data_IF_807240204331
#
_entry.id   IF_807240204331
#
_cell.length_a   1.000
_cell.length_b   1.000
_cell.length_c   1.000
_cell.angle_alpha   90.00
_cell.angle_beta   90.00
_cell.angle_gamma   90.00
#
_symmetry.space_group_name_H-M   'P 1'
#
loop_
_entity.id
_entity.type
_entity.pdbx_description
1 polymer ?
#
# COMPACT_ATOMS: atom_id res chain seq x y z
N UNK A 1 30.85 -1.13 -40.53
CA UNK A 1 30.59 -1.57 -39.36
C UNK A 1 28.89 -1.37 -38.68
N UNK A 2 28.77 -2.69 -38.26
CA UNK A 2 27.76 -2.92 -37.80
C UNK A 2 28.04 -3.74 -36.36
N UNK A 3 28.36 -3.07 -35.17
CA UNK A 3 28.45 -4.00 -34.00
C UNK A 3 27.77 -3.37 -32.60
N UNK A 4 27.41 -2.52 -33.00
CA UNK A 4 26.64 -1.92 -31.46
C UNK A 4 25.21 -2.85 -31.64
N UNK A 5 24.63 -3.31 -32.22
CA UNK A 5 23.11 -3.92 -32.06
C UNK A 5 22.87 -4.95 -31.11
N UNK A 6 24.08 -5.91 -30.73
CA UNK A 6 24.26 -6.84 -29.84
C UNK A 6 24.40 -6.80 -28.29
N UNK A 7 24.65 -5.85 -28.35
CA UNK A 7 24.94 -5.18 -27.31
C UNK A 7 23.66 -4.60 -26.03
N UNK A 8 23.06 -4.53 -26.74
CA UNK A 8 21.78 -3.06 -26.65
C UNK A 8 20.55 -4.37 -26.11
N UNK A 9 20.36 -4.95 -27.27
CA UNK A 9 19.64 -6.32 -26.78
C UNK A 9 19.49 -7.22 -25.57
N UNK A 10 20.55 -7.33 -25.14
CA UNK A 10 21.50 -8.27 -23.77
C UNK A 10 20.93 -6.69 -22.54
N UNK A 11 21.07 -5.91 -22.66
CA UNK A 11 20.98 -5.17 -21.78
C UNK A 11 19.41 -4.67 -21.20
N UNK A 12 18.32 -4.18 -22.61
CA UNK A 12 17.31 -4.14 -22.40
C UNK A 12 16.67 -5.47 -21.99
N UNK A 13 17.14 -6.55 -21.75
CA UNK A 13 16.77 -7.91 -20.73
C UNK A 13 16.85 -7.90 -19.83
N UNK A 14 18.18 -7.67 -18.99
CA UNK A 14 18.48 -7.51 -18.03
C UNK A 14 17.59 -6.48 -17.06
N UNK A 15 17.13 -5.39 -17.86
CA UNK A 15 16.28 -4.36 -17.15
C UNK A 15 14.75 -4.77 -16.86
N UNK A 16 14.17 -5.54 -17.84
CA UNK A 16 12.84 -6.09 -17.67
C UNK A 16 12.77 -7.02 -16.16
N UNK A 17 14.10 -7.72 -16.65
CA UNK A 17 14.17 -8.53 -15.48
C UNK A 17 14.45 -7.96 -13.97
N UNK A 18 14.73 -6.81 -13.90
CA UNK A 18 15.05 -6.80 -12.74
C UNK A 18 14.02 -5.65 -12.43
N UNK A 19 13.06 -5.27 -13.27
CA UNK A 19 12.19 -4.76 -13.37
C UNK A 19 10.81 -5.47 -12.61
N UNK A 20 10.71 -6.78 -13.34
CA UNK A 20 10.04 -7.73 -12.62
C UNK A 20 10.06 -8.51 -11.33
N UNK A 21 11.46 -8.67 -10.86
CA UNK A 21 11.65 -8.95 -9.71
C UNK A 21 11.43 -7.62 -8.58
N UNK A 22 11.54 -6.46 -8.99
CA UNK A 22 11.65 -5.47 -7.92
C UNK A 22 10.26 -4.84 -7.66
N UNK A 23 8.97 -5.37 -9.00
CA UNK A 23 7.71 -4.99 -9.00
C UNK A 23 6.94 -6.32 -7.92
N UNK A 24 7.68 -7.98 -8.06
CA UNK A 24 7.26 -8.50 -7.29
C UNK A 24 7.60 -8.41 -6.06
N UNK A 25 9.05 -7.97 -5.66
CA UNK A 25 9.08 -7.54 -4.41
C UNK A 25 8.60 -6.35 -3.68
N UNK A 26 8.29 -5.49 -4.29
CA UNK A 26 7.04 -4.51 -4.16
C UNK A 26 5.35 -5.07 -3.45
N UNK A 27 4.98 -5.87 -4.64
CA UNK A 27 3.60 -6.61 -4.10
C UNK A 27 4.23 -7.67 -3.10
N UNK A 28 5.00 -8.02 -2.82
CA UNK A 28 5.08 -9.03 -1.47
C UNK A 28 5.27 -8.00 -0.41
N UNK A 29 5.58 -7.27 0.20
CA UNK A 29 5.81 -6.14 0.83
C UNK A 29 5.20 -5.49 1.13
N UNK A 30 3.80 -5.58 0.94
CA UNK A 30 2.68 -4.06 1.31
C UNK A 30 2.25 -4.24 2.61
N UNK A 31 2.54 -4.99 3.60
CA UNK A 31 2.43 -5.01 5.17
C UNK A 31 3.61 -4.06 5.92
N UNK A 32 4.53 -3.72 5.03
CA UNK A 32 5.14 -2.22 5.47
C UNK A 32 4.79 -1.22 5.24
N UNK A 33 3.62 -0.86 3.91
CA UNK A 33 2.74 0.75 3.93
C UNK A 33 1.65 0.35 3.45
N UNK A 34 0.75 -0.82 3.45
CA UNK A 34 -0.58 -0.91 3.40
C UNK A 34 -0.93 -1.11 4.94
N UNK A 35 -2.43 -0.29 5.37
CA UNK A 35 -2.87 -0.93 6.71
C UNK A 35 -3.96 -1.87 6.27
N UNK A 36 -3.98 -2.43 7.59
CA UNK A 36 -4.83 -4.01 7.43
C UNK A 36 -5.38 -4.27 8.74
N UNK A 37 -6.56 -4.47 8.06
CA UNK A 37 -7.66 -4.75 9.45
C UNK A 37 -7.72 -6.36 9.56
N UNK A 38 -7.72 -7.27 10.31
CA UNK A 38 -7.84 -8.73 10.76
C UNK A 38 -7.03 -9.45 9.73
N UNK A 39 -5.85 -8.97 9.53
CA UNK A 39 -4.90 -9.99 9.18
C UNK A 39 -4.45 -11.17 9.66
N UNK A 40 -3.93 -11.87 9.37
CA UNK A 40 -2.55 -12.98 9.72
C UNK A 40 -2.00 -12.67 9.97
N UNK A 41 -1.60 -11.51 11.27
CA UNK A 41 -0.22 -10.92 11.92
C UNK A 41 0.34 -11.64 12.92
N UNK A 42 -0.73 -12.31 14.34
CA UNK A 42 -0.37 -12.68 15.00
C UNK A 42 -0.80 -14.53 14.39
N UNK A 43 0.47 -15.13 15.45
CA UNK A 43 0.47 -16.83 15.57
C UNK A 43 0.61 -16.94 17.01
N UNK A 44 0.08 -17.42 17.90
CA UNK A 44 -0.09 -18.42 19.16
C UNK A 44 0.54 -17.00 20.25
N UNK A 45 -0.10 -15.92 20.20
CA UNK A 45 -0.12 -14.57 20.70
C UNK A 45 1.74 -14.11 20.52
N UNK A 46 2.49 -14.23 19.41
CA UNK A 46 3.39 -13.62 18.89
C UNK A 46 3.27 -12.88 17.63
N UNK A 47 3.68 -11.75 17.56
CA UNK A 47 3.69 -11.27 16.26
C UNK A 47 4.31 -11.71 15.13
N UNK A 48 4.01 -12.36 14.20
CA UNK A 48 4.88 -13.12 12.99
C UNK A 48 5.31 -11.52 12.28
N UNK A 49 6.95 -11.35 12.52
CA UNK A 49 7.29 -10.35 11.89
C UNK A 49 7.90 -10.02 10.13
N UNK A 50 7.62 -9.21 9.59
CA UNK A 50 8.41 -8.60 8.42
C UNK A 50 9.64 -9.06 8.25
N UNK A 51 10.02 -9.13 7.34
CA UNK A 51 11.98 -9.27 7.68
C UNK A 51 12.93 -8.44 8.00
N UNK A 52 12.80 -7.28 7.78
CA UNK A 52 13.47 -6.27 8.47
C UNK A 52 12.73 -5.47 9.69
N UNK A 53 11.64 -6.20 9.97
CA UNK A 53 10.81 -6.21 11.05
C UNK A 53 11.36 -5.95 12.82
N UNK A 54 11.25 -5.34 13.63
CA UNK A 54 11.94 -5.33 14.89
C UNK A 54 11.16 -4.97 15.70
N UNK A 55 10.73 -5.70 16.97
CA UNK A 55 9.86 -5.17 18.10
C UNK A 55 10.74 -4.52 19.29
N UNK A 56 10.13 -3.25 19.43
CA UNK A 56 10.60 -2.13 20.16
C UNK A 56 10.13 -2.82 21.62
N UNK A 57 8.80 -2.64 21.35
CA UNK A 57 8.06 -2.97 23.14
C UNK A 57 6.60 -3.68 22.75
N UNK A 58 6.53 -3.94 23.80
CA UNK A 58 5.23 -5.29 23.95
C UNK A 58 3.98 -4.78 25.17
N UNK A 59 3.07 -4.01 24.59
CA UNK A 59 2.52 -3.22 25.77
C UNK A 59 1.25 -4.19 26.06
N UNK A 60 1.28 -5.13 26.98
CA UNK A 60 -0.25 -6.01 27.26
C UNK A 60 -1.09 -5.07 28.13
N UNK A 61 -2.54 -5.51 28.14
CA UNK A 61 -3.73 -4.12 28.79
C UNK A 61 -3.96 -3.44 28.01
N UNK A 62 -4.05 -3.30 26.69
CA UNK A 62 -4.51 -2.30 25.62
C UNK A 62 -5.84 -2.42 25.53
N UNK A 63 -6.51 -1.57 26.22
CA UNK A 63 -8.26 -1.72 25.50
C UNK A 63 -8.55 -0.80 24.17
N UNK A 64 -9.23 -1.87 23.48
CA UNK A 64 -9.27 -1.22 21.88
C UNK A 64 -10.91 -0.89 22.27
N UNK A 65 -11.42 0.73 21.72
CA UNK A 65 -12.38 1.26 22.05
C UNK A 65 -13.20 1.53 21.26
N UNK A 66 -12.92 0.68 19.72
CA UNK A 66 -14.24 0.88 18.94
C UNK A 66 -15.43 0.23 19.16
N UNK A 67 -15.73 -0.44 20.31
CA UNK A 67 -16.92 -1.34 20.24
C UNK A 67 -17.22 -1.40 22.01
N UNK A 68 -18.52 -1.11 21.85
CA UNK A 68 -19.40 -0.68 23.27
C UNK A 68 -18.70 -1.45 24.25
N UNK A 69 -18.39 -2.63 24.25
CA UNK A 69 -17.84 -3.89 25.56
C UNK A 69 -16.30 -3.45 25.53
N UNK A 70 -15.41 -2.70 25.00
CA UNK A 70 -14.23 -2.77 24.75
C UNK A 70 -13.42 -4.14 24.31
N UNK A 71 -12.35 -4.37 24.09
CA UNK A 71 -11.68 -5.44 23.54
C UNK A 71 -10.49 -5.32 24.63
N UNK A 72 -9.75 -6.36 25.35
CA UNK A 72 -8.57 -6.43 25.98
C UNK A 72 -7.86 -6.94 24.84
N UNK A 73 -6.61 -6.52 24.79
CA UNK A 73 -5.82 -6.50 23.91
C UNK A 73 -4.08 -6.38 24.72
N UNK A 74 -3.16 -6.99 23.11
CA UNK A 74 -1.77 -6.21 23.50
C UNK A 74 -1.49 -5.51 22.28
N UNK A 75 -0.41 -4.92 22.33
CA UNK A 75 -0.16 -3.95 21.30
C UNK A 75 1.69 -4.68 21.02
N UNK A 76 2.30 -4.79 20.26
CA UNK A 76 3.12 -4.53 19.14
C UNK A 76 4.08 -3.16 18.84
N UNK A 77 4.63 -3.14 19.24
CA UNK A 77 5.23 -1.39 19.21
C UNK A 77 6.99 -2.18 18.33
N UNK A 78 6.76 -1.71 16.69
CA UNK A 78 7.84 -1.86 15.88
C UNK A 78 8.58 -0.93 15.23
N UNK A 79 9.79 -0.77 14.40
CA UNK A 79 10.55 -0.01 13.91
C UNK A 79 9.21 0.48 12.78
N UNK A 80 8.51 -1.01 11.73
CA UNK A 80 7.62 -0.20 11.24
C UNK A 80 6.46 -0.20 10.74
N UNK A 81 5.46 -0.46 11.98
CA UNK A 81 4.18 -0.50 12.31
C UNK A 81 4.09 -0.77 13.44
N UNK A 82 2.80 -0.29 14.34
CA UNK A 82 1.83 -0.47 15.76
C UNK A 82 1.25 -1.85 14.86
N UNK A 83 0.88 -2.71 15.57
CA UNK A 83 -0.14 -3.68 15.46
C UNK A 83 -1.11 -4.07 17.04
N UNK A 84 -1.77 -4.05 16.78
CA UNK A 84 -3.56 -4.36 17.92
C UNK A 84 -3.61 -5.73 17.80
N UNK A 85 -3.35 -6.54 18.94
CA UNK A 85 -4.58 -7.74 19.08
C UNK A 85 -5.57 -8.11 20.16
N UNK A 86 -6.92 -8.23 19.47
CA UNK A 86 -7.44 -8.58 20.97
C UNK A 86 -6.95 -9.95 21.83
N UNK A 87 -6.61 -10.35 23.02
CA UNK A 87 -6.15 -11.11 23.40
C UNK A 87 -7.56 -12.41 23.70
N UNK A 88 -8.35 -12.45 23.62
CA UNK A 88 -9.12 -13.76 22.71
C UNK A 88 -9.23 -14.19 22.03
N UNK A 89 -9.29 -13.38 20.96
CA UNK A 89 -9.54 -13.41 19.22
C UNK A 89 -8.33 -13.02 18.70
N UNK A 90 -7.33 -13.46 18.71
CA UNK A 90 -5.87 -13.44 17.31
C UNK A 90 -6.19 -12.18 16.75
N UNK A 91 -7.77 -13.16 15.64
CA UNK A 91 -8.40 -12.86 13.98
C UNK A 91 -8.98 -11.45 14.52
N UNK A 92 -9.08 -10.75 15.73
CA UNK A 92 -9.44 -9.42 15.81
C UNK A 92 -8.15 -8.55 15.79
N UNK A 93 -7.75 -8.17 14.59
CA UNK A 93 -6.29 -7.46 15.20
C UNK A 93 -6.25 -6.03 14.10
N UNK A 94 -5.95 -5.16 14.73
CA UNK A 94 -5.14 -3.51 13.11
C UNK A 94 -3.76 -3.83 13.58
N UNK A 95 -3.14 -3.60 11.61
CA UNK A 95 -1.83 -3.11 11.88
C UNK A 95 -1.81 -2.16 10.83
N UNK A 96 -1.06 -0.92 11.61
CA UNK A 96 -0.57 0.01 11.26
C UNK A 96 0.40 0.22 10.98
N UNK A 97 1.14 0.54 9.70
CA UNK A 97 2.45 0.90 9.32
C UNK A 97 2.69 2.61 9.44
N UNK A 98 3.77 2.92 9.81
CA UNK A 98 3.86 4.13 9.89
C UNK A 98 3.84 5.17 9.23
N UNK A 99 3.96 5.11 7.80
CA UNK A 99 3.77 5.54 6.81
C UNK A 99 2.38 6.13 6.41
N UNK A 100 1.40 5.31 7.04
CA UNK A 100 -0.25 5.56 6.93
C UNK A 100 -0.67 6.43 8.21
N UNK A 101 -0.03 6.43 9.03
CA UNK A 101 0.03 7.40 10.45
C UNK A 101 -0.24 8.91 10.50
N UNK A 102 -1.18 9.39 10.18
CA UNK A 102 -0.96 11.33 10.10
C UNK A 102 -1.06 11.38 11.56
N UNK A 103 -1.82 10.96 12.77
CA UNK A 103 -1.48 11.33 14.14
C UNK A 103 -1.71 10.23 15.84
N UNK A 104 -0.86 10.67 16.28
CA UNK A 104 -1.12 9.77 17.38
C UNK A 104 -1.10 10.80 18.74
N UNK A 105 -2.52 10.78 19.29
CA UNK A 105 -2.40 11.69 20.57
C UNK A 105 -2.92 11.36 21.53
N UNK A 106 -3.13 11.74 22.67
CA UNK A 106 -3.66 11.48 23.74
C UNK A 106 -5.33 11.69 23.90
N UNK A 107 -6.13 12.01 23.90
CA UNK A 107 -7.53 12.47 23.62
C UNK A 107 -8.51 12.07 25.18
N UNK A 108 -9.57 12.97 24.99
CA UNK A 108 -10.17 12.14 26.27
C UNK A 108 -11.77 11.59 25.62
N UNK A 109 -12.09 10.87 26.10
CA UNK A 109 -13.13 9.90 25.60
C UNK A 109 -14.11 9.41 26.74
N UNK A 110 -15.25 8.80 26.23
CA UNK A 110 -16.05 8.13 27.20
C UNK A 110 -15.44 7.14 28.70
N UNK A 111 -14.45 6.97 28.03
CA UNK A 111 -13.59 5.78 29.14
C UNK A 111 -12.67 6.74 30.07
N UNK A 112 -12.77 7.33 29.82
CA UNK A 112 -10.99 8.13 30.62
C UNK A 112 -10.22 8.21 29.09
N UNK A 113 -9.49 9.06 29.72
CA UNK A 113 -8.29 9.22 28.64
C UNK A 113 -7.49 7.96 27.57
N UNK A 114 -7.21 8.48 26.71
CA UNK A 114 -7.27 7.36 25.59
C UNK A 114 -6.33 7.68 24.08
N UNK A 115 -5.50 6.66 23.78
CA UNK A 115 -4.53 7.24 22.85
C UNK A 115 -5.42 7.26 21.11
N UNK A 116 -5.43 8.01 20.32
CA UNK A 116 -6.04 8.67 19.30
C UNK A 116 -5.03 8.38 18.17
N UNK A 117 -5.22 7.36 17.66
CA UNK A 117 -4.56 6.87 16.16
C UNK A 117 -5.70 7.16 14.80
N UNK A 118 -4.88 8.30 14.37
CA UNK A 118 -5.58 8.97 13.38
C UNK A 118 -5.27 8.42 12.05
N UNK A 119 -5.47 7.83 10.51
CA UNK A 119 -4.66 7.16 9.77
C UNK A 119 -4.79 8.08 8.42
N UNK A 120 -3.91 8.03 7.62
CA UNK A 120 -3.88 8.68 6.22
C UNK A 120 -5.37 8.61 5.40
N UNK A 121 -5.86 9.73 4.51
CA UNK A 121 -7.17 9.40 4.06
C UNK A 121 -6.88 8.45 2.62
N UNK A 122 -6.18 8.39 2.59
CA UNK A 122 -5.47 7.07 1.25
C UNK A 122 -5.26 5.70 1.82
N UNK A 123 -6.02 5.54 3.09
CA UNK A 123 -5.54 4.50 4.06
C UNK A 123 -7.23 4.36 4.31
N UNK A 124 -7.71 5.17 4.50
CA UNK A 124 -9.25 4.80 4.55
C UNK A 124 -9.82 6.55 5.77
N UNK A 125 -8.67 6.96 6.51
CA UNK A 125 -8.77 7.91 7.17
C UNK A 125 -9.70 7.36 8.72
N UNK A 126 -9.44 6.16 8.90
CA UNK A 126 -9.49 5.15 10.27
C UNK A 126 -9.23 6.37 11.87
N UNK A 127 -10.02 6.17 12.27
CA UNK A 127 -9.87 6.95 13.71
C UNK A 127 -9.64 6.09 15.01
N UNK A 128 -9.17 5.38 15.37
CA UNK A 128 -8.53 4.23 16.06
C UNK A 128 -8.42 4.52 17.46
N UNK A 129 -9.06 4.40 18.55
CA UNK A 129 -8.89 4.76 19.99
C UNK A 129 -8.71 3.78 21.19
N UNK A 130 -7.66 3.98 21.76
CA UNK A 130 -7.03 2.54 22.40
C UNK A 130 -6.44 3.11 24.30
N UNK A 131 -7.11 2.40 25.44
CA UNK A 131 -7.01 3.09 26.90
C UNK A 131 -5.89 2.11 27.30
N UNK A 132 -4.92 2.77 27.67
CA UNK A 132 -3.94 2.24 28.52
C UNK A 132 -4.24 2.48 30.10
N UNK A 133 -3.87 1.98 30.76
CA UNK A 133 -3.96 1.98 32.21
C UNK A 133 -2.88 1.16 33.41
N UNK A 134 -2.18 2.19 33.76
CA UNK A 134 -1.60 3.83 34.69
C UNK A 134 -1.66 4.71 33.22
N UNK A 135 -2.40 5.81 33.56
CA UNK A 135 -2.10 7.04 32.34
C UNK A 135 -0.35 7.37 32.34
N UNK A 136 0.48 6.57 33.11
CA UNK A 136 1.84 7.02 32.49
C UNK A 136 2.20 5.99 31.78
N UNK A 137 1.76 4.78 31.54
CA UNK A 137 2.21 3.75 30.41
C UNK A 137 1.29 4.64 29.64
N UNK A 138 0.36 4.78 29.62
CA UNK A 138 -0.16 5.65 28.13
C UNK A 138 0.51 6.36 27.45
N UNK A 139 1.11 7.88 28.38
CA UNK A 139 2.15 8.77 27.92
C UNK A 139 3.74 8.04 27.63
N UNK A 140 4.03 7.18 27.79
CA UNK A 140 5.24 6.82 27.90
C UNK A 140 5.02 5.94 25.98
N UNK A 141 3.92 5.24 26.27
CA UNK A 141 3.40 4.56 25.30
C UNK A 141 3.07 5.25 23.93
N UNK A 142 2.12 6.73 23.97
CA UNK A 142 2.56 7.68 22.98
C UNK A 142 3.64 8.30 22.91
N UNK A 143 4.52 8.69 23.58
CA UNK A 143 6.00 9.06 23.33
C UNK A 143 6.62 8.28 22.78
N UNK A 144 6.54 6.80 22.76
CA UNK A 144 7.29 6.04 22.10
C UNK A 144 7.30 5.65 20.74
N UNK A 145 5.82 5.54 20.30
CA UNK A 145 5.25 5.45 19.07
C UNK A 145 5.22 7.28 18.05
N UNK A 146 4.93 8.11 18.92
CA UNK A 146 5.44 9.55 18.35
C UNK A 146 6.78 9.75 17.85
N UNK A 147 7.73 9.21 18.95
CA UNK A 147 9.12 9.07 18.29
C UNK A 147 9.67 7.82 16.75
N UNK A 148 9.22 6.97 17.69
CA UNK A 148 9.19 6.00 16.07
C UNK A 148 8.98 6.68 14.90
N UNK A 149 7.60 7.17 15.06
CA UNK A 149 7.40 7.59 13.48
C UNK A 149 8.05 8.94 13.24
N UNK A 150 8.09 9.56 13.86
CA UNK A 150 9.18 10.60 13.33
C UNK A 150 10.30 9.98 12.70
N UNK A 151 11.31 9.50 13.25
CA UNK A 151 12.58 8.31 12.78
C UNK A 151 11.83 7.53 11.62
N UNK A 152 11.15 7.27 11.72
CA UNK A 152 11.01 6.80 10.43
C UNK A 152 10.25 7.31 9.60
N UNK A 153 9.46 8.29 9.69
CA UNK A 153 9.11 9.79 8.73
C UNK A 153 10.60 10.11 8.10
N UNK A 154 11.60 10.02 8.76
CA UNK A 154 13.03 11.04 7.75
C UNK A 154 13.83 9.65 7.23
N UNK A 155 13.59 8.44 7.16
CA UNK A 155 13.83 7.25 6.31
C UNK A 155 12.91 5.94 6.04
N UNK A 156 11.94 6.37 5.96
CA UNK A 156 10.97 5.23 5.69
C UNK A 156 11.30 3.76 5.09
N UNK A 157 11.30 2.70 5.88
CA UNK A 157 11.42 1.32 5.29
C UNK A 157 10.31 0.76 4.68
N UNK A 158 10.70 0.74 3.22
CA UNK A 158 9.23 0.31 2.30
C UNK A 158 9.20 -0.96 2.30
N UNK A 159 9.89 -1.97 2.57
CA UNK A 159 10.06 -3.30 2.65
C UNK A 159 10.61 -3.68 1.28
N UNK A 160 10.68 -3.40 0.19
CA UNK A 160 11.06 -3.73 -0.74
C UNK A 160 12.49 -4.09 -1.27
N UNK A 161 12.75 -5.60 -0.41
CA UNK A 161 14.51 -6.30 -0.56
C UNK A 161 14.78 -6.45 -2.13
N UNK A 162 15.69 -5.86 -2.65
CA UNK A 162 16.48 -6.73 -4.40
C UNK A 162 17.93 -6.67 -4.04
N UNK A 163 18.23 -8.15 -4.11
CA UNK A 163 19.62 -8.26 -4.01
C UNK A 163 20.22 -8.04 -5.67
N UNK A 164 20.76 -7.35 -6.04
CA UNK A 164 21.46 -7.49 -7.59
C UNK A 164 22.64 -8.55 -7.50
N UNK A 165 22.52 -9.55 -8.30
CA UNK A 165 24.00 -10.71 -8.34
C UNK A 165 25.41 -9.36 -8.28
N UNK A 166 26.47 -9.70 -7.86
CA UNK A 166 27.82 -9.01 -7.85
C UNK A 166 28.35 -8.80 -8.86
N UNK A 167 27.80 -8.98 -9.86
CA UNK A 167 28.53 -8.29 -11.74
C UNK A 167 27.70 -7.53 -12.09
N UNK A 168 28.04 -6.66 -11.50
CA UNK A 168 27.56 -5.03 -12.41
C UNK A 168 29.08 -4.91 -13.22
N UNK A 169 28.78 -4.84 -14.19
CA UNK A 169 29.36 -4.79 -15.68
C UNK A 169 29.20 -3.10 -15.25
N UNK A 170 29.89 -2.20 -14.83
CA UNK A 170 30.30 -0.22 -14.57
C UNK A 170 28.97 -0.04 -15.15
N UNK A 171 28.43 0.49 -14.40
CA UNK A 171 27.27 1.58 -14.02
C UNK A 171 27.35 3.13 -15.10
N UNK A 172 28.88 3.00 -15.07
CA UNK A 172 29.38 4.21 -15.64
C UNK A 172 29.32 4.58 -17.29
N UNK A 173 29.67 3.30 -17.72
CA UNK A 173 29.54 3.20 -18.85
C UNK A 173 27.97 3.18 -19.81
N UNK A 174 27.04 3.49 -19.12
CA UNK A 174 25.71 3.07 -19.25
C UNK A 174 25.21 4.43 -19.37
N UNK A 175 25.38 5.38 -19.17
CA UNK A 175 25.28 6.96 -19.31
C UNK A 175 25.28 6.99 -20.97
N UNK A 176 23.90 6.33 -21.41
CA UNK A 176 23.29 6.66 -23.12
C UNK A 176 23.49 8.27 -22.80
N UNK A 177 24.31 9.30 -23.59
CA UNK A 177 24.11 10.57 -23.68
C UNK A 177 22.76 11.07 -23.84
N UNK A 178 22.03 11.79 -23.39
CA UNK A 178 20.31 12.16 -23.64
C UNK A 178 20.73 12.86 -25.10
N UNK A 179 20.54 12.62 -26.07
CA UNK A 179 20.35 12.93 -27.44
C UNK A 179 18.97 13.88 -26.40
N UNK A 180 19.41 15.37 -26.42
CA UNK A 180 18.32 16.69 -26.53
C UNK A 180 17.09 16.24 -27.37
N UNK A 181 16.93 15.71 -27.88
CA UNK A 181 15.92 15.50 -28.94
C UNK A 181 15.42 17.04 -28.54
N UNK A 182 15.49 17.93 -29.72
CA UNK A 182 14.89 18.97 -29.62
C UNK A 182 13.46 19.21 -30.00
N UNK A 183 12.44 18.82 -29.12
CA UNK A 183 11.56 18.84 -28.66
C UNK A 183 11.35 20.26 -28.04
N UNK A 184 10.86 21.14 -29.22
CA UNK A 184 9.85 22.61 -28.86
C UNK A 184 9.22 22.04 -27.73
N UNK A 185 9.09 21.92 -26.49
CA UNK A 185 7.92 21.62 -25.54
C UNK A 185 6.92 22.70 -25.62
N UNK A 186 5.91 22.66 -26.67
CA UNK A 186 4.63 23.18 -27.28
C UNK A 186 3.97 23.36 -25.58
N UNK A 187 4.11 24.44 -24.86
CA UNK A 187 3.36 23.95 -23.68
C UNK A 187 1.63 24.47 -24.18
N UNK A 188 1.25 23.83 -25.08
CA UNK A 188 -0.23 23.32 -24.76
C UNK A 188 -0.78 22.69 -23.73
N UNK A 189 -1.73 23.84 -23.06
CA UNK A 189 -2.28 23.80 -22.14
C UNK A 189 -3.20 22.67 -22.13
N UNK A 190 -3.03 21.65 -23.02
CA UNK A 190 -3.69 20.37 -23.10
C UNK A 190 -3.28 18.81 -22.61
N UNK A 191 -2.30 19.40 -21.58
CA UNK A 191 -1.88 17.95 -20.27
C UNK A 191 -2.80 16.75 -20.55
N UNK A 192 -4.38 16.84 -21.28
CA UNK A 192 -5.49 15.65 -21.18
C UNK A 192 -4.67 14.65 -22.36
N UNK A 193 -3.98 15.22 -23.42
CA UNK A 193 -4.08 14.75 -24.66
C UNK A 193 -2.82 13.32 -24.21
N UNK A 194 -1.74 13.77 -23.83
CA UNK A 194 -0.55 12.98 -23.25
C UNK A 194 -1.09 11.25 -22.64
N UNK A 195 -2.19 11.65 -21.82
CA UNK A 195 -2.74 10.21 -20.94
C UNK A 195 -3.73 9.30 -21.66
N UNK A 196 -4.31 9.73 -22.59
CA UNK A 196 -5.15 9.48 -23.68
C UNK A 196 -4.94 8.38 -24.52
N UNK A 197 -3.50 9.00 -25.30
CA UNK A 197 -2.69 7.93 -25.85
C UNK A 197 -1.82 6.36 -24.93
N UNK A 198 -2.21 6.82 -24.05
CA UNK A 198 -1.43 5.37 -23.22
C UNK A 198 -2.92 4.03 -22.84
N UNK A 199 -4.34 4.65 -22.82
CA UNK A 199 -5.79 3.80 -22.69
C UNK A 199 -5.58 2.75 -22.92
N UNK A 200 -5.70 1.78 -22.48
CA UNK A 200 -5.55 0.29 -22.77
C UNK A 200 -6.33 -0.14 -23.74
N UNK A 201 -7.75 0.14 -23.06
CA UNK A 201 -9.12 -0.05 -23.94
C UNK A 201 -9.28 1.13 -24.93
N UNK A 202 -8.34 1.55 -24.96
CA UNK A 202 -8.26 2.70 -26.15
C UNK A 202 -9.45 4.29 -25.73
N UNK A 203 -10.58 5.02 -26.14
CA UNK A 203 -11.20 5.82 -26.26
C UNK A 203 -12.02 5.46 -24.80
N UNK A 204 -11.67 4.57 -24.08
CA UNK A 204 -12.78 4.52 -22.75
C UNK A 204 -11.95 4.91 -21.67
N UNK A 205 -12.53 6.12 -21.31
CA UNK A 205 -11.92 6.69 -19.71
C UNK A 205 -12.37 5.78 -18.57
N UNK A 206 -13.94 5.34 -18.75
CA UNK A 206 -14.50 4.96 -17.53
C UNK A 206 -15.22 3.82 -17.59
N UNK A 207 -15.43 3.13 -16.85
CA UNK A 207 -16.68 1.77 -17.18
C UNK A 207 -18.24 2.54 -16.42
N UNK A 208 -19.16 2.06 -17.45
CA UNK A 208 -20.93 2.32 -16.88
C UNK A 208 -20.51 1.65 -15.70
N UNK A 209 -21.88 1.30 -14.91
CA UNK A 209 -22.49 1.13 -13.54
C UNK A 209 -22.34 -0.36 -13.77
N UNK A 210 -21.68 -1.54 -12.77
CA UNK A 210 -22.39 -2.86 -13.25
C UNK A 210 -23.49 -3.10 -12.85
N UNK A 211 -24.47 -4.02 -13.09
CA UNK A 211 -25.67 -3.91 -13.48
C UNK A 211 -26.09 -5.54 -13.94
N UNK A 212 -26.86 -6.71 -12.99
CA UNK A 212 -27.24 -7.96 -13.03
C UNK A 212 -27.63 -8.23 -14.53
N UNK A 213 -27.69 -9.36 -15.43
CA UNK A 213 -27.86 -9.41 -16.63
C UNK A 213 -28.81 -10.88 -16.69
N UNK A 214 -30.40 -10.70 -16.33
CA UNK A 214 -30.94 -11.89 -16.41
C UNK A 214 -30.73 -13.09 -17.98
N UNK A 215 -30.55 -12.69 -18.69
CA UNK A 215 -30.10 -13.37 -19.63
C UNK A 215 -28.61 -14.22 -19.83
N UNK A 216 -27.97 -13.84 -19.16
CA UNK A 216 -26.51 -14.52 -18.50
C UNK A 216 -26.32 -14.88 -17.33
N UNK A 217 -26.91 -14.53 -16.29
CA UNK A 217 -27.33 -14.67 -15.11
C UNK A 217 -26.16 -13.97 -13.91
N UNK A 218 -25.55 -13.26 -14.70
CA UNK A 218 -23.79 -12.40 -14.61
C UNK A 218 -24.24 -10.89 -14.09
N UNK A 219 -23.15 -10.19 -13.07
CA UNK A 219 -23.21 -9.01 -13.67
C UNK A 219 -22.09 -8.40 -14.98
N UNK A 220 -22.58 -7.61 -15.22
CA UNK A 220 -22.21 -6.92 -16.47
C UNK A 220 -22.73 -5.32 -16.53
N UNK A 221 -21.14 -5.01 -17.26
CA UNK A 221 -21.09 -3.42 -17.00
C UNK A 221 -22.61 -3.16 -17.75
N UNK A 222 -23.15 -2.17 -17.58
CA UNK A 222 -24.18 -1.78 -18.30
C UNK A 222 -24.59 -1.04 -19.43
N UNK A 223 -24.92 -1.77 -20.67
CA UNK A 223 -24.80 -1.58 -21.82
C UNK A 223 -25.24 -0.39 -22.23
N UNK A 224 -24.82 0.48 -23.93
CA UNK A 224 -25.13 1.65 -24.53
C UNK A 224 -26.15 1.53 -25.02
N UNK A 225 -26.85 2.85 -24.40
CA UNK A 225 -28.51 2.91 -25.05
C UNK A 225 -28.64 2.54 -26.49
N UNK A 226 -29.31 1.66 -26.86
CA UNK A 226 -29.70 1.06 -28.45
C UNK A 226 -28.55 0.11 -28.41
N UNK A 227 -28.36 -0.58 -27.69
CA UNK A 227 -27.05 -1.71 -27.68
C UNK A 227 -28.28 -2.84 -26.73
N UNK A 228 -28.21 -4.25 -27.37
CA UNK A 228 -29.03 -5.45 -26.83
C UNK A 228 -27.35 -6.50 -26.61
N UNK A 229 -27.52 -7.21 -25.67
CA UNK A 229 -26.26 -8.41 -25.62
C UNK A 229 -26.15 -9.50 -27.06
N UNK A 230 -27.50 -9.62 -27.53
CA UNK A 230 -27.28 -10.32 -28.74
C UNK A 230 -26.58 -9.50 -29.70
N UNK A 231 -27.11 -8.26 -29.58
CA UNK A 231 -26.55 -7.13 -31.24
C UNK A 231 -25.23 -6.98 -30.97
N UNK A 232 -24.25 -7.26 -29.51
CA UNK A 232 -22.88 -7.37 -29.63
C UNK A 232 -22.41 -8.66 -29.68
N UNK A 233 -22.71 -9.32 -29.62
CA UNK A 233 -22.17 -10.88 -30.05
C UNK A 233 -22.25 -10.99 -31.38
N UNK A 234 -23.36 -10.96 -32.05
CA UNK A 234 -23.33 -11.09 -33.49
C UNK A 234 -22.46 -10.48 -33.96
N UNK A 235 -21.75 -11.05 -34.96
CA UNK A 235 -21.32 -10.50 -35.73
C UNK A 235 -22.25 -10.66 -37.38
N UNK A 236 -22.22 -9.52 -37.58
CA UNK A 236 -22.82 -9.16 -39.00
C UNK A 236 -21.93 -9.04 -40.02
N UNK A 237 -21.72 -10.32 -40.58
CA UNK A 237 -21.18 -9.52 -42.31
C UNK A 237 -21.57 -8.82 -43.34
N UNK A 238 -20.47 -7.94 -43.19
CA UNK A 238 -20.49 -6.89 -44.82
C UNK A 238 -21.06 -7.66 -46.00
#
# INVERSE_FOLDING_TARGET
TIVALPLYASHQSLLFTTFIAVHRAYETSKLYRDLKLRGAVVENKQLRLLPLEQVYDKVNGVWNLSSDQGNLGTFFITNVRLVWHANLNESFNVSVPYLQMRSVKVRDSKFGMALVLETSSQSGGYVLGFRIDPMEKLQETVKEIQSLHRVYSSSPVLGVEFERDEHPQVLEDLKVESVQDDVDIVDEADHSDAFAAYFADGNKEKDRPPVFSEELGLAIEKLKDGFTLSNLWEVVDK
#
